data_IF_874519324793
#
_entry.id   IF_874519324793
#
_cell.length_a   1.000
_cell.length_b   1.000
_cell.length_c   1.000
_cell.angle_alpha   90.00
_cell.angle_beta   90.00
_cell.angle_gamma   90.00
#
_symmetry.space_group_name_H-M   'P 1'
#
loop_
_entity.id
_entity.type
_entity.pdbx_description
1 polymer ?
#
# COMPACT_ATOMS: atom_id res chain seq x y z
N UNK A 1 -35.89 2.52 34.67
CA UNK A 1 -35.78 1.64 34.14
C UNK A 1 -34.99 0.59 35.28
N UNK A 2 -35.60 -0.64 34.96
CA UNK A 2 -34.77 -1.51 35.95
C UNK A 2 -33.86 -1.86 35.53
N UNK A 3 -32.24 -2.13 35.94
CA UNK A 3 -31.09 -2.55 35.82
C UNK A 3 -30.97 -4.02 34.91
N UNK A 4 -30.99 -4.24 33.63
CA UNK A 4 -30.22 -5.52 33.02
C UNK A 4 -29.54 -6.70 33.98
N UNK A 5 -29.87 -8.05 33.73
CA UNK A 5 -28.83 -9.11 34.27
C UNK A 5 -28.21 -9.71 33.10
N UNK A 6 -27.06 -9.96 33.38
CA UNK A 6 -26.58 -10.81 32.20
C UNK A 6 -26.78 -12.52 32.67
N UNK A 7 -27.50 -13.03 31.42
CA UNK A 7 -27.78 -14.84 31.69
C UNK A 7 -26.79 -15.59 30.84
N UNK A 8 -27.05 -16.70 30.89
CA UNK A 8 -26.18 -17.61 30.52
C UNK A 8 -26.89 -17.96 29.57
N UNK A 9 -26.01 -18.11 27.82
CA UNK A 9 -26.52 -18.34 26.92
C UNK A 9 -26.49 -19.74 26.70
N UNK A 10 -27.86 -20.07 25.95
CA UNK A 10 -28.25 -21.51 25.40
C UNK A 10 -27.89 -21.06 24.12
N UNK A 11 -26.59 -21.86 23.57
CA UNK A 11 -26.99 -21.13 21.70
C UNK A 11 -28.03 -21.53 20.84
N UNK A 12 -28.44 -20.88 20.15
CA UNK A 12 -29.47 -21.90 19.09
C UNK A 12 -28.31 -22.58 17.48
N UNK A 13 -29.20 -23.67 18.04
CA UNK A 13 -29.06 -24.82 16.93
C UNK A 13 -28.88 -24.52 15.67
N UNK A 14 -30.18 -23.54 15.16
CA UNK A 14 -30.05 -22.96 13.52
C UNK A 14 -30.08 -21.31 13.43
N UNK A 15 -29.66 -20.51 13.35
CA UNK A 15 -29.60 -18.62 12.97
C UNK A 15 -29.76 -18.88 11.72
N UNK A 16 -30.57 -18.39 11.16
CA UNK A 16 -30.50 -17.87 9.45
C UNK A 16 -29.91 -16.32 8.83
N UNK A 17 -29.13 -16.32 8.35
CA UNK A 17 -28.24 -15.06 7.91
C UNK A 17 -29.47 -13.43 8.03
N UNK A 18 -30.45 -13.83 7.24
CA UNK A 18 -31.58 -12.86 7.78
C UNK A 18 -32.09 -12.70 9.05
N UNK A 19 -31.70 -13.29 10.13
CA UNK A 19 -32.07 -13.20 11.22
C UNK A 19 -31.17 -12.95 12.30
N UNK A 20 -29.75 -12.76 11.92
CA UNK A 20 -28.79 -11.92 12.45
C UNK A 20 -29.21 -10.58 12.68
N UNK A 21 -28.75 -10.18 14.33
CA UNK A 21 -29.52 -9.02 14.26
C UNK A 21 -28.21 -8.19 13.55
N UNK A 22 -28.61 -6.96 12.80
CA UNK A 22 -27.81 -6.05 11.58
C UNK A 22 -27.80 -4.87 12.49
N UNK A 23 -27.07 -4.19 12.85
CA UNK A 23 -26.90 -2.67 12.41
C UNK A 23 -27.77 -1.99 11.49
N UNK A 24 -28.40 -0.69 11.50
CA UNK A 24 -29.13 0.11 10.39
C UNK A 24 -28.38 -0.10 9.26
N UNK A 25 -27.00 -0.71 8.88
CA UNK A 25 -26.70 -0.13 8.15
C UNK A 25 -25.08 0.50 7.98
N UNK A 26 -23.44 0.00 7.62
CA UNK A 26 -23.07 0.93 6.46
C UNK A 26 -23.20 1.41 6.00
N UNK A 27 -23.75 2.66 5.96
CA UNK A 27 -24.54 3.58 4.57
C UNK A 27 -23.24 3.56 3.35
N UNK A 28 -22.03 3.84 3.86
CA UNK A 28 -21.24 4.00 3.25
C UNK A 28 -20.08 2.48 2.65
N UNK A 29 -20.31 1.32 2.64
CA UNK A 29 -20.11 0.36 2.58
C UNK A 29 -21.28 -0.46 1.36
N UNK A 30 -22.56 -0.03 2.17
CA UNK A 30 -23.34 -0.41 1.09
C UNK A 30 -23.27 0.08 -0.50
N UNK A 31 -22.94 1.68 -0.11
CA UNK A 31 -23.11 2.87 -1.44
C UNK A 31 -21.69 2.26 -2.07
N UNK A 32 -20.45 2.36 -1.82
CA UNK A 32 -19.50 1.91 -2.45
C UNK A 32 -19.82 0.36 -3.15
N UNK A 33 -20.16 -0.60 -2.40
CA UNK A 33 -20.68 -1.76 -2.73
C UNK A 33 -21.60 -1.44 -4.46
N UNK A 34 -22.15 0.00 -4.34
CA UNK A 34 -23.09 -0.04 -5.09
C UNK A 34 -22.26 0.46 -6.72
N UNK A 35 -21.61 1.32 -6.24
CA UNK A 35 -20.79 2.32 -7.36
C UNK A 35 -19.76 1.05 -8.41
N UNK A 36 -18.89 0.36 -6.90
CA UNK A 36 -18.67 -0.94 -7.71
C UNK A 36 -18.93 -2.03 -8.21
N UNK A 37 -20.22 -2.64 -8.36
CA UNK A 37 -21.01 -3.31 -9.00
C UNK A 37 -21.59 -2.52 -10.31
N UNK A 38 -21.99 -0.97 -10.29
CA UNK A 38 -22.63 -0.13 -11.50
C UNK A 38 -21.21 -0.44 -12.32
N UNK A 39 -19.68 0.05 -12.02
CA UNK A 39 -18.54 0.20 -12.53
C UNK A 39 -18.19 -1.13 -13.41
N UNK A 40 -18.70 -2.00 -12.76
CA UNK A 40 -18.22 -3.88 -13.40
C UNK A 40 -16.99 -3.79 -12.63
N UNK A 41 -16.59 -3.52 -11.45
CA UNK A 41 -15.59 -3.43 -10.56
C UNK A 41 -14.86 -4.93 -10.84
N UNK A 42 -15.73 -6.04 -10.37
CA UNK A 42 -15.40 -7.50 -10.46
C UNK A 42 -14.83 -8.35 -11.28
N UNK A 43 -15.12 -7.44 -12.93
CA UNK A 43 -14.87 -8.07 -14.30
C UNK A 43 -13.51 -7.52 -14.52
N UNK A 44 -13.37 -6.06 -14.50
CA UNK A 44 -12.47 -5.82 -14.42
C UNK A 44 -11.19 -5.74 -13.46
N UNK A 45 -11.29 -6.39 -12.07
CA UNK A 45 -10.36 -6.91 -11.94
C UNK A 45 -9.80 -8.27 -12.06
N UNK A 46 -10.72 -9.17 -12.40
CA UNK A 46 -10.16 -10.49 -12.74
C UNK A 46 -9.99 -10.31 -13.93
N UNK A 47 -10.27 -9.78 -14.76
CA UNK A 47 -9.40 -9.20 -16.23
C UNK A 47 -8.23 -8.85 -16.21
N UNK A 48 -7.79 -7.74 -15.23
CA UNK A 48 -6.37 -7.51 -14.70
C UNK A 48 -5.63 -8.31 -14.14
N UNK A 49 -6.04 -9.07 -13.40
CA UNK A 49 -4.97 -10.26 -12.86
C UNK A 49 -4.85 -11.49 -13.33
N UNK A 50 -5.57 -11.90 -14.62
CA UNK A 50 -5.90 -12.88 -15.32
C UNK A 50 -4.52 -13.67 -15.69
N UNK A 51 -3.11 -12.89 -16.20
CA UNK A 51 -2.22 -13.27 -16.45
C UNK A 51 -1.64 -14.16 -15.58
N UNK A 52 -1.64 -13.39 -14.05
CA UNK A 52 -1.26 -14.05 -13.10
C UNK A 52 -1.45 -15.11 -11.76
N UNK A 53 -2.81 -15.73 -12.25
CA UNK A 53 -3.05 -16.91 -12.47
C UNK A 53 -3.63 -17.75 -13.23
N UNK A 54 -3.01 -19.72 -12.88
CA UNK A 54 -2.68 -20.16 -13.59
C UNK A 54 -4.31 -20.81 -14.01
N UNK A 55 -4.61 -21.34 -15.61
CA UNK A 55 -5.68 -21.09 -16.80
C UNK A 55 -6.65 -22.07 -16.14
N UNK A 56 -6.31 -23.66 -15.66
CA UNK A 56 -7.22 -24.49 -15.77
C UNK A 56 -6.45 -25.80 -14.63
N UNK A 57 -5.03 -25.27 -13.80
CA UNK A 57 -4.76 -26.08 -12.62
C UNK A 57 -4.68 -25.52 -11.27
N UNK A 58 -5.08 -26.34 -10.17
CA UNK A 58 -5.06 -26.10 -8.78
C UNK A 58 -6.21 -25.94 -8.42
N UNK A 59 -6.57 -25.64 -7.34
CA UNK A 59 -7.75 -25.06 -6.33
C UNK A 59 -8.21 -23.66 -7.29
N UNK A 60 -9.48 -23.43 -7.01
CA UNK A 60 -9.73 -22.00 -7.24
C UNK A 60 -9.42 -21.07 -6.16
N UNK A 61 -8.83 -19.88 -7.03
CA UNK A 61 -8.22 -19.00 -5.55
C UNK A 61 -9.73 -17.92 -5.22
N UNK A 62 -9.36 -16.95 -4.32
CA UNK A 62 -10.48 -16.24 -3.92
C UNK A 62 -10.54 -15.19 -5.06
N UNK A 63 -11.60 -14.91 -5.50
CA UNK A 63 -11.78 -13.62 -6.78
C UNK A 63 -10.87 -12.53 -6.21
N UNK A 64 -10.23 -11.89 -7.18
CA UNK A 64 -9.37 -11.09 -7.39
C UNK A 64 -9.71 -9.37 -6.63
N UNK A 65 -11.19 -9.66 -7.12
CA UNK A 65 -11.71 -8.54 -6.26
C UNK A 65 -12.48 -8.20 -5.11
N UNK A 66 -12.35 -9.35 -4.55
CA UNK A 66 -12.61 -9.83 -2.71
C UNK A 66 -10.87 -9.16 -2.03
N UNK A 67 -9.91 -9.53 -2.91
CA UNK A 67 -8.85 -8.80 -2.66
C UNK A 67 -8.50 -7.28 -2.39
N UNK A 68 -9.36 -6.54 -3.23
CA UNK A 68 -8.39 -5.37 -3.23
C UNK A 68 -10.04 -4.61 -2.28
N UNK A 69 -11.35 -5.18 -2.49
CA UNK A 69 -12.24 -4.88 -1.36
C UNK A 69 -11.40 -4.76 0.45
N UNK A 70 -10.69 -5.98 0.55
CA UNK A 70 -9.93 -6.10 1.97
C UNK A 70 -9.02 -4.97 2.11
N UNK A 71 -8.32 -4.40 0.62
CA UNK A 71 -7.75 -3.28 1.24
C UNK A 71 -8.01 -1.39 0.91
N UNK A 72 -9.52 -1.88 0.50
CA UNK A 72 -9.96 -0.78 0.82
C UNK A 72 -11.09 -0.30 2.07
N UNK A 73 -11.02 -1.65 2.92
CA UNK A 73 -11.36 -1.51 4.35
C UNK A 73 -10.48 -1.05 5.14
N UNK A 74 -9.09 -1.88 4.36
CA UNK A 74 -8.02 -1.06 5.37
C UNK A 74 -7.61 0.39 5.15
N UNK A 75 -7.78 0.89 4.13
CA UNK A 75 -7.74 2.31 3.95
C UNK A 75 -9.05 3.27 4.61
N UNK A 76 -10.23 2.58 4.46
CA UNK A 76 -11.15 3.74 4.93
C UNK A 76 -10.91 3.36 6.54
N UNK A 77 -10.75 2.59 6.86
CA UNK A 77 -10.76 2.19 8.69
C UNK A 77 -9.66 2.41 9.32
N UNK A 78 -8.29 2.71 8.28
CA UNK A 78 -6.58 2.92 8.95
C UNK A 78 -6.06 1.97 9.57
N UNK A 79 -6.50 0.59 8.98
CA UNK A 79 -5.91 -0.35 9.62
C UNK A 79 -4.87 -1.24 8.45
N UNK A 80 -3.78 -1.17 8.93
CA UNK A 80 -2.41 -1.00 8.67
C UNK A 80 -2.00 -2.38 8.31
N UNK A 81 -2.08 -3.29 8.90
CA UNK A 81 -2.03 -4.80 8.95
C UNK A 81 -3.06 -5.92 8.37
N UNK A 82 -2.57 -6.90 7.54
CA UNK A 82 -3.67 -8.11 7.46
C UNK A 82 -4.02 -8.58 8.12
N UNK A 83 -2.90 -8.78 9.34
CA UNK A 83 -3.93 -9.20 10.48
C UNK A 83 -5.21 -8.94 10.94
N UNK A 84 -5.16 -7.48 11.22
CA UNK A 84 -6.15 -6.51 11.53
C UNK A 84 -7.38 -6.27 10.58
N UNK A 85 -6.95 -6.39 9.11
CA UNK A 85 -7.60 -7.15 8.10
C UNK A 85 -8.79 -8.07 8.40
N UNK A 86 -7.82 -9.28 8.17
CA UNK A 86 -8.68 -10.53 8.62
C UNK A 86 -9.71 -10.58 9.74
N UNK A 87 -9.04 -9.83 11.03
CA UNK A 87 -9.67 -9.84 11.83
C UNK A 87 -11.32 -8.43 12.15
N UNK A 88 -10.95 -7.79 11.23
CA UNK A 88 -11.66 -6.85 11.41
C UNK A 88 -13.30 -7.08 10.09
N UNK A 89 -12.27 -7.94 9.23
CA UNK A 89 -13.33 -8.26 8.15
C UNK A 89 -14.23 -9.46 8.85
N UNK A 90 -14.12 -10.68 9.61
CA UNK A 90 -14.58 -11.40 10.11
C UNK A 90 -15.28 -11.19 11.36
N UNK A 91 -15.34 -10.13 12.16
CA UNK A 91 -16.22 -9.45 13.53
C UNK A 91 -17.18 -8.84 12.50
N UNK A 92 -17.21 -8.80 11.36
CA UNK A 92 -18.34 -7.80 11.00
C UNK A 92 -19.22 -8.67 9.48
N UNK A 93 -20.79 -8.35 10.17
CA UNK A 93 -21.71 -8.94 9.37
C UNK A 93 -21.52 -7.75 7.82
N UNK A 94 -21.46 -6.70 7.60
CA UNK A 94 -21.75 -5.59 6.94
C UNK A 94 -20.04 -5.63 5.65
N UNK A 95 -19.27 -5.84 6.71
CA UNK A 95 -18.41 -6.21 5.18
C UNK A 95 -17.86 -7.80 5.05
N UNK A 96 -18.04 -8.61 5.78
CA UNK A 96 -18.49 -9.57 4.84
C UNK A 96 -19.43 -9.72 3.71
N UNK A 97 -20.45 -9.00 3.82
CA UNK A 97 -21.65 -8.47 2.55
C UNK A 97 -20.67 -7.93 1.95
N UNK A 98 -19.96 -6.64 1.57
CA UNK A 98 -18.82 -6.08 1.08
C UNK A 98 -18.42 -6.54 0.42
N UNK A 99 -17.47 -8.13 1.09
CA UNK A 99 -16.37 -8.74 0.70
C UNK A 99 -17.43 -9.73 -0.50
N UNK A 100 -19.14 -9.49 -0.19
CA UNK A 100 -19.97 -11.04 -1.10
C UNK A 100 -19.26 -12.36 -0.49
N UNK A 101 -18.90 -12.53 0.58
CA UNK A 101 -18.56 -13.46 0.93
C UNK A 101 -20.00 -14.14 1.52
N UNK A 102 -20.15 -15.45 1.24
CA UNK A 102 -21.22 -16.34 1.51
C UNK A 102 -21.64 -16.53 3.22
N UNK A 103 -22.55 -16.68 3.36
CA UNK A 103 -22.99 -16.90 4.83
C UNK A 103 -22.06 -17.66 5.90
N UNK A 104 -21.86 -18.73 5.32
CA UNK A 104 -20.52 -19.60 5.77
C UNK A 104 -18.98 -19.83 5.44
N UNK A 105 -18.60 -19.05 4.47
CA UNK A 105 -17.56 -18.89 4.05
C UNK A 105 -16.42 -17.97 4.99
N UNK A 106 -15.18 -18.42 4.94
CA UNK A 106 -14.63 -17.92 6.00
C UNK A 106 -14.00 -16.28 4.97
N UNK A 107 -13.87 -15.76 5.84
CA UNK A 107 -13.03 -14.38 5.44
C UNK A 107 -11.34 -14.43 4.74
N UNK A 108 -11.31 -13.89 4.07
CA UNK A 108 -9.55 -14.84 3.47
C UNK A 108 -8.68 -14.46 4.43
N UNK A 109 -7.32 -15.20 4.82
CA UNK A 109 -6.54 -15.37 5.82
C UNK A 109 -5.31 -14.12 5.61
N UNK A 110 -4.82 -13.52 6.58
CA UNK A 110 -3.57 -12.44 6.25
C UNK A 110 -2.71 -13.19 5.02
N UNK A 111 -2.21 -14.16 5.52
CA UNK A 111 -1.43 -15.21 5.06
C UNK A 111 -1.52 -15.24 3.52
N UNK A 112 -2.85 -15.33 3.02
CA UNK A 112 -3.41 -15.40 2.33
C UNK A 112 -3.16 -13.82 1.06
N UNK A 113 -3.63 -12.86 1.54
CA UNK A 113 -3.84 -11.50 1.39
C UNK A 113 -2.26 -10.89 0.60
N UNK A 114 -1.11 -11.80 1.99
CA UNK A 114 0.38 -11.46 1.71
C UNK A 114 0.77 -12.08 0.64
N UNK A 115 0.46 -13.20 0.06
CA UNK A 115 1.12 -14.08 -1.09
C UNK A 115 0.17 -13.61 -2.31
N UNK A 116 -1.11 -13.04 -2.31
CA UNK A 116 -1.77 -12.08 -3.01
C UNK A 116 -0.92 -11.25 -3.27
N UNK A 117 -0.28 -10.31 -2.38
CA UNK A 117 0.16 -8.63 -3.06
C UNK A 117 1.28 -9.35 -3.43
N UNK A 118 2.29 -10.36 -2.99
CA UNK A 118 3.53 -11.23 -4.00
C UNK A 118 3.11 -10.87 -5.15
N UNK A 119 2.24 -11.98 -5.62
CA UNK A 119 1.83 -12.36 -6.89
C UNK A 119 1.74 -11.25 -7.71
N UNK A 120 0.62 -10.09 -7.30
CA UNK A 120 0.10 -9.09 -8.41
C UNK A 120 1.12 -8.14 -8.49
N UNK A 121 2.01 -7.70 -9.22
CA UNK A 121 3.14 -6.85 -9.67
C UNK A 121 2.13 -5.10 -9.64
N UNK A 122 3.14 -4.15 -9.59
CA UNK A 122 2.84 -3.15 -9.35
C UNK A 122 1.76 -2.32 -10.32
N UNK A 123 1.88 -2.74 -11.43
CA UNK A 123 1.21 -2.25 -12.64
C UNK A 123 -0.41 -2.65 -12.37
N UNK A 124 -0.87 -3.83 -11.50
CA UNK A 124 -1.96 -4.13 -11.61
C UNK A 124 -2.45 -3.38 -10.47
N UNK A 125 -1.62 -2.85 -9.38
CA UNK A 125 -2.43 -1.95 -8.21
C UNK A 125 -2.64 -0.49 -9.12
N UNK A 126 -2.05 -0.31 -9.87
CA UNK A 126 -2.03 0.90 -10.60
C UNK A 126 -2.99 1.01 -11.32
N UNK A 127 -3.18 -0.40 -12.26
CA UNK A 127 -4.45 -0.28 -13.09
C UNK A 127 -5.64 0.04 -12.29
N UNK A 128 -5.93 -1.09 -11.13
CA UNK A 128 -6.92 -0.83 -10.22
C UNK A 128 -6.97 1.05 -9.88
N UNK A 129 -6.47 1.86 -9.54
CA UNK A 129 -5.91 2.61 -9.08
C UNK A 129 -6.59 3.84 -10.76
N UNK A 130 -6.13 3.61 -11.84
CA UNK A 130 -6.80 4.32 -12.54
C UNK A 130 -7.91 4.09 -13.07
N UNK A 131 -8.38 2.84 -12.94
CA UNK A 131 -9.86 2.67 -13.36
C UNK A 131 -10.91 3.50 -12.35
N UNK A 132 -10.32 3.32 -10.82
CA UNK A 132 -11.62 4.16 -9.65
C UNK A 132 -11.37 5.16 -9.99
N UNK A 133 -10.35 6.23 -10.66
CA UNK A 133 -9.95 7.28 -10.80
C UNK A 133 -10.54 7.73 -11.91
N UNK A 134 -10.90 6.86 -12.91
CA UNK A 134 -11.77 7.56 -14.12
C UNK A 134 -13.23 7.04 -13.48
N UNK A 135 -13.57 6.32 -12.90
CA UNK A 135 -15.14 6.07 -12.42
C UNK A 135 -15.28 7.72 -11.57
N UNK A 136 -14.20 8.10 -10.32
CA UNK A 136 -14.22 9.74 -9.69
C UNK A 136 -14.76 10.83 -10.65
N UNK A 137 -13.68 10.52 -12.05
CA UNK A 137 -13.84 11.46 -12.82
C UNK A 137 -14.91 11.56 -13.47
N UNK A 138 -15.66 10.56 -14.11
CA UNK A 138 -16.89 10.45 -14.42
C UNK A 138 -18.20 10.95 -14.00
N UNK A 139 -18.29 10.27 -12.46
CA UNK A 139 -19.03 11.14 -11.79
C UNK A 139 -18.88 12.85 -11.33
N UNK A 140 -17.78 13.47 -11.99
CA UNK A 140 -17.37 14.91 -11.77
C UNK A 140 -16.73 15.19 -10.91
N UNK A 141 -16.22 14.43 -10.17
CA UNK A 141 -15.53 14.18 -8.78
C UNK A 141 -13.61 14.71 -8.85
N UNK A 142 -13.72 14.87 -9.98
CA UNK A 142 -12.06 15.46 -10.29
C UNK A 142 -12.10 16.68 -11.44
N UNK A 143 -11.30 17.76 -11.02
CA UNK A 143 -11.44 18.84 -11.72
C UNK A 143 -9.74 19.27 -12.59
N UNK A 144 -9.13 18.86 -11.87
CA UNK A 144 -7.83 18.74 -12.02
C UNK A 144 -6.93 20.26 -12.28
N UNK A 145 -7.99 21.65 -12.33
CA UNK A 145 -7.54 23.29 -12.20
C UNK A 145 -6.57 22.99 -11.32
N UNK A 146 -6.14 22.40 -10.07
CA UNK A 146 -5.26 22.83 -9.12
C UNK A 146 -5.06 21.50 -8.23
N UNK A 147 -3.23 21.78 -9.20
CA UNK A 147 -2.75 20.01 -8.05
C UNK A 147 -1.64 20.68 -6.82
N UNK A 148 -2.25 20.33 -5.90
CA UNK A 148 -0.96 20.24 -4.66
C UNK A 148 -0.23 19.04 -5.33
N UNK A 149 0.91 19.09 -4.56
CA UNK A 149 2.03 17.63 -4.38
C UNK A 149 2.68 17.75 -3.62
N UNK A 150 2.76 16.99 -2.43
CA UNK A 150 3.34 16.39 -1.08
C UNK A 150 4.16 15.68 -1.21
N UNK A 151 5.55 15.16 -0.46
CA UNK A 151 6.12 14.45 -0.71
C UNK A 151 6.35 13.91 1.01
N UNK A 152 6.13 12.44 1.06
CA UNK A 152 6.74 12.09 2.50
C UNK A 152 7.54 11.07 2.49
N UNK A 153 8.28 10.59 3.35
CA UNK A 153 9.35 9.57 3.87
C UNK A 153 9.05 8.35 4.79
N UNK A 154 8.93 7.45 3.65
CA UNK A 154 8.13 5.96 4.23
C UNK A 154 9.28 5.07 4.64
N UNK A 155 9.81 4.92 5.78
CA UNK A 155 10.43 3.77 6.29
C UNK A 155 10.38 2.32 5.22
N UNK A 156 11.39 1.87 4.90
CA UNK A 156 12.00 0.65 3.76
C UNK A 156 11.47 -0.42 5.26
N UNK A 157 11.23 -1.66 4.75
CA UNK A 157 11.18 -3.20 5.34
C UNK A 157 12.52 -3.27 5.03
N UNK A 158 13.91 -2.89 5.49
CA UNK A 158 15.13 -3.48 5.43
C UNK A 158 15.97 -2.55 7.12
N UNK A 159 16.79 -3.03 7.91
CA UNK A 159 17.48 -2.70 8.32
C UNK A 159 18.91 -2.25 8.27
N UNK A 160 18.88 -1.07 8.54
CA UNK A 160 20.44 0.02 8.67
C UNK A 160 22.09 -1.36 9.05
N UNK A 161 21.77 -2.05 9.91
CA UNK A 161 22.95 -2.71 10.37
C UNK A 161 23.12 -4.50 9.36
N UNK A 162 22.07 -4.45 8.01
CA UNK A 162 22.42 -5.54 7.43
C UNK A 162 22.79 -4.87 5.78
N UNK A 163 23.07 -3.56 5.80
CA UNK A 163 23.86 -2.98 4.72
C UNK A 163 25.00 -3.31 4.21
N UNK A 164 25.41 -3.07 2.99
CA UNK A 164 26.76 -4.07 2.68
C UNK A 164 27.44 -3.07 1.49
N UNK A 165 28.86 -3.05 1.32
CA UNK A 165 29.46 -1.60 0.71
C UNK A 165 29.35 -2.95 -0.85
N UNK A 166 29.13 -1.43 -1.88
CA UNK A 166 28.73 -2.08 -2.67
C UNK A 166 30.07 -2.85 -3.78
N UNK A 167 31.40 -2.23 -3.29
CA UNK A 167 32.51 -2.59 -4.03
C UNK A 167 33.03 -3.95 -3.54
N UNK A 168 33.01 -4.10 -2.01
CA UNK A 168 33.39 -5.40 -1.34
C UNK A 168 32.63 -6.22 -0.89
N UNK A 169 30.79 -5.63 -1.19
CA UNK A 169 30.16 -6.81 -0.31
C UNK A 169 30.32 -7.09 1.36
N UNK A 170 31.51 -6.34 1.94
CA UNK A 170 31.46 -6.26 3.13
C UNK A 170 30.25 -5.57 4.03
N UNK A 171 29.61 -6.40 4.97
CA UNK A 171 28.86 -5.75 5.96
C UNK A 171 29.71 -4.58 6.89
N UNK A 172 29.17 -3.54 7.81
CA UNK A 172 29.87 -2.87 8.41
C UNK A 172 30.69 -2.96 9.45
N UNK A 173 30.63 -4.11 10.24
CA UNK A 173 31.32 -4.84 11.09
C UNK A 173 32.28 -5.30 10.23
N UNK A 174 31.96 -6.07 9.06
CA UNK A 174 33.16 -7.09 8.36
C UNK A 174 34.47 -5.74 7.99
N UNK A 175 34.02 -5.38 7.40
CA UNK A 175 35.05 -3.60 7.06
C UNK A 175 35.38 -3.04 8.28
N UNK A 176 35.23 -2.99 9.37
CA UNK A 176 35.86 -2.28 10.48
C UNK A 176 36.89 -3.62 11.28
N UNK A 177 36.68 -4.74 10.72
CA UNK A 177 37.73 -5.65 11.08
C UNK A 177 38.56 -6.12 10.41
N UNK A 178 38.69 -5.88 9.01
CA UNK A 178 39.26 -5.53 8.00
C UNK A 178 40.47 -4.31 8.60
N UNK A 179 39.75 -3.32 8.68
CA UNK A 179 40.55 -2.09 8.96
C UNK A 179 41.04 -1.99 10.13
N UNK A 180 40.75 -2.51 11.57
CA UNK A 180 41.59 -3.07 12.49
C UNK A 180 42.58 -4.00 11.83
N UNK A 181 42.50 -4.54 11.50
CA UNK A 181 43.36 -5.75 10.92
C UNK A 181 44.61 -4.94 10.06
N UNK A 182 44.44 -4.06 9.14
CA UNK A 182 45.68 -3.20 8.88
C UNK A 182 46.20 -2.23 9.29
N UNK A 183 45.34 -2.02 10.25
CA UNK A 183 45.78 -0.92 11.53
C UNK A 183 46.75 -1.77 12.60
N UNK A 184 47.05 -2.93 12.34
CA UNK A 184 47.74 -3.76 13.65
C UNK A 184 47.33 -4.60 14.10
N UNK A 185 45.95 -4.52 14.24
CA UNK A 185 45.28 -5.06 15.09
C UNK A 185 45.03 -6.80 14.97
N UNK A 186 45.83 -7.63 14.68
CA UNK A 186 45.32 -9.23 14.00
C UNK A 186 44.01 -9.98 14.78
N UNK A 187 43.36 -9.40 16.31
CA UNK A 187 42.18 -10.19 16.44
C UNK A 187 41.35 -8.75 17.57
N UNK A 188 40.80 -8.51 16.21
CA UNK A 188 39.78 -7.01 17.18
C UNK A 188 38.90 -7.61 17.55
N UNK A 189 39.07 -7.15 18.89
CA UNK A 189 37.56 -7.09 20.07
C UNK A 189 36.34 -6.43 19.61
N UNK A 190 35.09 -6.83 20.42
CA UNK A 190 33.68 -6.09 19.83
C UNK A 190 34.08 -4.68 20.63
N UNK A 191 35.25 -4.18 21.48
CA UNK A 191 35.36 -3.33 21.71
C UNK A 191 36.27 -2.39 20.94
N UNK A 192 36.85 -2.83 20.43
CA UNK A 192 38.17 -2.18 19.51
C UNK A 192 37.31 -1.97 17.96
N UNK A 193 36.73 -2.63 17.55
CA UNK A 193 35.73 -2.39 16.47
C UNK A 193 34.68 -0.93 16.89
N UNK A 194 34.49 -0.70 18.15
CA UNK A 194 33.40 0.62 18.38
C UNK A 194 34.25 1.72 18.49
N UNK A 195 35.35 0.99 19.14
CA UNK A 195 36.03 2.04 19.20
C UNK A 195 36.91 2.72 18.12
N UNK A 196 37.43 2.21 17.48
CA UNK A 196 37.50 2.24 16.11
C UNK A 196 36.37 2.99 14.96
N UNK A 197 35.01 2.34 14.69
CA UNK A 197 34.25 2.97 14.40
C UNK A 197 33.72 4.47 15.13
N UNK A 198 34.26 4.71 16.09
CA UNK A 198 34.04 6.23 17.23
C UNK A 198 34.63 6.95 16.07
N UNK A 199 36.49 6.25 16.50
CA UNK A 199 37.38 7.20 15.88
C UNK A 199 37.63 7.87 14.67
N UNK A 200 37.20 6.58 13.81
CA UNK A 200 37.21 6.93 12.34
C UNK A 200 36.76 8.64 11.73
N UNK A 201 37.50 8.73 10.63
CA UNK A 201 37.25 10.31 10.24
C UNK A 201 35.87 9.50 8.87
N UNK A 202 35.35 10.54 7.99
CA UNK A 202 34.42 10.49 7.17
C UNK A 202 33.68 9.19 7.42
N UNK A 203 33.03 9.61 8.58
CA UNK A 203 31.87 8.51 8.46
C UNK A 203 30.08 8.52 7.93
N UNK A 204 30.41 9.40 6.90
CA UNK A 204 29.30 9.35 6.00
C UNK A 204 28.91 8.26 5.27
N UNK A 205 27.56 7.58 5.89
CA UNK A 205 27.12 6.43 5.33
C UNK A 205 26.13 7.17 3.75
N UNK A 206 26.94 7.04 2.63
CA UNK A 206 26.63 7.81 1.28
C UNK A 206 25.87 5.90 0.90
N UNK A 207 24.46 6.45 -0.20
CA UNK A 207 24.28 5.76 -0.89
C UNK A 207 24.63 5.46 -2.22
N UNK A 208 25.97 5.76 -2.58
CA UNK A 208 26.62 5.65 -3.22
C UNK A 208 27.80 4.45 -3.02
N UNK A 209 28.19 4.23 -1.69
CA UNK A 209 29.22 3.29 -1.03
C UNK A 209 28.68 2.48 -0.73
N UNK A 210 27.35 2.21 0.01
CA UNK A 210 25.86 1.32 0.70
C UNK A 210 24.94 0.87 -0.03
N UNK A 211 24.85 -0.42 0.09
CA UNK A 211 23.53 -0.91 -0.47
C UNK A 211 22.48 -1.94 0.55
N UNK A 212 21.19 -2.13 0.56
CA UNK A 212 20.69 -2.89 1.37
C UNK A 212 21.04 -3.94 0.36
N UNK A 213 21.08 -5.17 1.19
CA UNK A 213 20.85 -6.32 0.73
C UNK A 213 19.53 -7.13 0.37
N UNK A 214 18.90 -6.68 1.52
CA UNK A 214 17.35 -7.03 1.59
C UNK A 214 16.77 -6.59 0.60
N UNK A 215 16.86 -5.37 0.77
CA UNK A 215 15.71 -4.03 -0.23
C UNK A 215 16.87 -3.12 -1.32
N UNK A 216 17.51 -3.43 -2.65
CA UNK A 216 18.64 -2.34 -3.22
C UNK A 216 18.01 -1.19 -3.42
N UNK A 217 16.78 -1.04 -3.75
CA UNK A 217 16.15 -0.33 -4.15
C UNK A 217 15.85 1.36 -2.90
N UNK A 218 15.88 0.85 -1.71
CA UNK A 218 15.69 1.05 -0.49
C UNK A 218 17.14 2.55 -0.14
N UNK A 219 16.97 3.63 -0.04
CA UNK A 219 17.64 4.61 0.14
C UNK A 219 18.45 5.16 1.43
N UNK A 220 19.75 4.80 1.91
CA UNK A 220 19.83 5.84 3.08
C UNK A 220 19.42 6.98 3.03
N UNK A 221 18.34 7.58 3.97
CA UNK A 221 17.47 9.09 4.06
C UNK A 221 17.74 9.22 5.80
N UNK A 222 17.70 10.53 6.05
CA UNK A 222 17.42 11.31 7.08
C UNK A 222 15.97 11.58 7.64
N UNK A 223 15.30 10.95 8.27
CA UNK A 223 13.87 11.49 8.82
C UNK A 223 14.17 12.36 9.43
N UNK A 224 12.74 13.07 9.45
CA UNK A 224 12.09 14.54 9.91
C UNK A 224 12.01 14.78 11.21
N UNK A 225 12.49 13.38 11.87
CA UNK A 225 12.56 12.81 13.23
C UNK A 225 14.52 13.20 13.87
N UNK A 226 15.60 12.99 12.62
CA UNK A 226 16.66 13.40 12.88
C UNK A 226 17.10 11.64 12.82
N UNK A 227 16.44 10.85 13.14
CA UNK A 227 16.98 9.67 12.62
C UNK A 227 17.36 9.06 11.39
N UNK A 228 18.39 7.68 11.11
CA UNK A 228 18.86 7.54 9.60
C UNK A 228 17.90 6.46 9.71
N UNK A 229 17.43 6.09 8.21
CA UNK A 229 16.61 4.50 8.11
C UNK A 229 16.82 4.49 6.49
N UNK A 230 16.81 3.59 5.85
CA UNK A 230 16.43 2.58 4.74
C UNK A 230 15.11 3.69 4.14
N UNK A 231 14.81 4.43 3.23
CA UNK A 231 13.49 4.48 2.74
C UNK A 231 12.86 4.79 1.80
N UNK A 232 12.10 5.13 0.97
CA UNK A 232 11.15 5.56 -0.25
C UNK A 232 10.78 6.82 0.22
N UNK A 233 10.84 7.74 -0.70
CA UNK A 233 10.09 8.68 -0.61
C UNK A 233 8.80 8.92 -2.10
N UNK A 234 7.77 8.68 -1.50
CA UNK A 234 6.09 8.53 -1.65
C UNK A 234 5.83 10.07 -2.05
N UNK A 235 5.26 10.01 -2.94
CA UNK A 235 4.64 11.68 -3.50
C UNK A 235 3.22 10.97 -3.98
N UNK A 236 2.50 11.91 -3.59
CA UNK A 236 0.87 12.67 -4.06
C UNK A 236 0.62 13.75 -4.86
N UNK A 237 0.07 13.48 -5.91
CA UNK A 237 -0.75 14.66 -6.59
C UNK A 237 -2.04 14.57 -6.01
N UNK A 238 -2.88 15.67 -5.80
CA UNK A 238 -4.04 15.98 -4.95
C UNK A 238 -4.57 17.07 -6.05
N UNK A 239 -5.80 16.50 -6.33
CA UNK A 239 -6.60 17.71 -6.82
C UNK A 239 -7.44 18.34 -5.65
N UNK A 240 -6.98 19.49 -5.49
CA UNK A 240 -7.09 20.91 -4.09
C UNK A 240 -8.29 21.07 -4.41
N UNK A 241 -9.18 20.98 -5.48
CA UNK A 241 -10.71 21.37 -5.31
C UNK A 241 -11.58 20.03 -4.93
N UNK A 242 -11.11 18.81 -4.89
CA UNK A 242 -11.98 18.00 -4.40
C UNK A 242 -11.14 16.89 -3.70
N UNK A 243 -10.04 17.12 -3.52
CA UNK A 243 -9.27 16.04 -2.26
C UNK A 243 -8.92 14.74 -3.33
N UNK A 244 -9.11 14.77 -4.57
CA UNK A 244 -8.81 13.51 -5.22
C UNK A 244 -7.35 13.42 -5.36
N UNK A 245 -6.85 12.10 -5.14
CA UNK A 245 -5.19 11.85 -5.36
C UNK A 245 -5.65 11.27 -6.88
N UNK A 246 -4.63 11.98 -7.50
CA UNK A 246 -4.71 12.36 -9.47
C UNK A 246 -3.46 11.45 -9.70
N UNK A 247 -2.25 11.41 -8.73
CA UNK A 247 -0.74 10.64 -8.82
C UNK A 247 -0.46 10.22 -7.75
N UNK A 248 0.22 9.26 -7.84
CA UNK A 248 0.88 8.76 -6.32
C UNK A 248 2.35 7.80 -6.97
N UNK A 249 3.28 8.82 -6.60
CA UNK A 249 4.37 7.82 -7.16
C UNK A 249 5.08 7.34 -6.23
N UNK A 250 6.29 7.19 -6.60
CA UNK A 250 7.30 6.36 -5.43
C UNK A 250 8.93 6.18 -5.98
N UNK A 251 9.57 7.09 -5.32
CA UNK A 251 10.82 7.90 -5.58
C UNK A 251 11.74 7.51 -4.82
N UNK A 252 13.21 7.48 -5.08
CA UNK A 252 14.36 7.28 -4.16
C UNK A 252 14.58 8.44 -3.05
N UNK A 253 14.70 7.59 -1.70
CA UNK A 253 14.05 8.90 -0.57
C UNK A 253 15.79 9.81 -0.38
N UNK A 254 16.72 9.48 -1.32
CA UNK A 254 17.80 11.15 -1.70
C UNK A 254 17.46 11.58 -3.49
N UNK A 255 16.28 11.42 -3.18
CA UNK A 255 16.16 12.61 -4.62
C UNK A 255 15.57 13.59 -3.55
N UNK A 256 15.67 15.10 -4.41
CA UNK A 256 15.56 15.64 -3.50
C UNK A 256 13.64 16.23 -4.41
N UNK A 257 12.91 17.08 -4.00
CA UNK A 257 11.27 17.42 -4.00
C UNK A 257 11.40 18.16 -5.22
N UNK A 258 12.30 18.81 -5.84
CA UNK A 258 12.60 19.72 -7.05
C UNK A 258 12.85 18.59 -8.02
N UNK A 259 13.53 17.81 -7.65
CA UNK A 259 13.83 16.43 -8.62
C UNK A 259 12.68 15.59 -9.07
N UNK A 260 11.91 15.08 -8.09
CA UNK A 260 10.76 14.62 -8.62
C UNK A 260 9.37 15.02 -8.64
N UNK A 261 9.27 16.28 -8.11
CA UNK A 261 7.95 17.13 -8.55
C UNK A 261 7.83 17.15 -10.09
N UNK A 262 8.70 16.79 -11.12
CA UNK A 262 8.08 17.27 -12.43
C UNK A 262 7.80 15.79 -12.92
N UNK A 263 7.84 14.92 -12.27
CA UNK A 263 7.75 13.47 -12.59
C UNK A 263 6.41 12.89 -11.97
N UNK A 264 6.36 13.54 -11.00
CA UNK A 264 5.00 13.63 -10.27
C UNK A 264 3.80 13.66 -11.02
N UNK A 265 4.16 15.42 -11.59
CA UNK A 265 3.35 16.26 -12.11
C UNK A 265 3.03 15.13 -13.31
N UNK A 266 3.88 14.86 -14.54
CA UNK A 266 3.81 14.22 -14.96
C UNK A 266 2.99 12.97 -15.41
N UNK A 267 2.75 12.25 -14.13
CA UNK A 267 2.19 11.23 -14.29
C UNK A 267 0.70 11.66 -13.82
N UNK A 268 0.51 12.82 -12.86
CA UNK A 268 -0.81 13.45 -12.89
C UNK A 268 -1.42 13.99 -13.85
N UNK A 269 -0.67 14.34 -14.67
CA UNK A 269 -1.54 14.92 -16.18
C UNK A 269 -1.89 14.01 -16.98
N UNK A 270 -0.50 12.44 -16.84
CA UNK A 270 -1.28 11.91 -18.15
C UNK A 270 -2.42 10.87 -17.11
N UNK A 271 -2.84 10.75 -15.91
CA UNK A 271 -3.72 10.41 -15.47
C UNK A 271 -5.26 11.25 -15.98
N UNK A 272 -5.50 12.32 -15.85
CA UNK A 272 -6.23 13.27 -16.07
C UNK A 272 -6.52 13.65 -17.59
N UNK A 273 -5.78 13.54 -18.57
CA UNK A 273 -5.85 13.23 -19.55
C UNK A 273 -6.11 12.36 -19.80
N UNK A 274 -6.19 10.67 -19.43
CA UNK A 274 -6.92 9.23 -19.70
C UNK A 274 -8.48 9.54 -18.97
N UNK A 275 -8.74 10.28 -17.83
CA UNK A 275 -9.86 10.54 -17.43
C UNK A 275 -10.86 11.21 -18.12
N UNK A 276 -10.25 11.83 -18.99
CA UNK A 276 -11.04 12.84 -19.32
C UNK A 276 -11.12 14.19 -19.01
N UNK A 277 -10.41 14.88 -18.20
CA UNK A 277 -9.96 15.91 -17.57
C UNK A 277 -8.98 16.98 -18.35
N UNK A 278 -8.87 16.44 -19.31
CA UNK A 278 -8.20 18.05 -20.08
C UNK A 278 -8.70 18.67 -20.08
N UNK A 279 -7.86 20.05 -20.27
CA UNK A 279 -7.76 21.50 -20.20
C UNK A 279 -8.41 22.48 -21.20
N UNK A 280 -8.96 21.63 -22.11
CA UNK A 280 -9.61 22.00 -23.05
C UNK A 280 -11.24 21.71 -23.60
N UNK A 281 -12.13 23.02 -22.57
CA UNK A 281 -13.60 22.85 -22.15
C UNK A 281 -14.33 22.68 -22.97
N UNK A 282 -14.41 20.73 -23.49
CA UNK A 282 -15.36 20.55 -24.37
C UNK A 282 -15.70 18.99 -23.70
N UNK A 283 -16.67 18.61 -22.83
CA UNK A 283 -16.91 17.71 -22.53
C UNK A 283 -17.81 16.88 -23.77
N UNK A 284 -16.78 15.86 -23.60
CA UNK A 284 -17.67 14.34 -24.33
C UNK A 284 -18.97 14.21 -24.38
N UNK A 285 -20.12 14.29 -24.99
CA UNK A 285 -21.07 14.53 -24.67
C UNK A 285 -22.10 13.23 -23.88
N UNK A 286 -22.70 13.32 -22.79
CA UNK A 286 -23.28 12.59 -22.06
C UNK A 286 -24.06 11.31 -22.80
N UNK A 287 -23.53 10.16 -22.74
CA UNK A 287 -24.61 9.11 -23.43
C UNK A 287 -25.59 9.24 -22.13
N UNK A 288 -26.95 9.47 -22.03
CA UNK A 288 -28.24 9.96 -21.39
C UNK A 288 -28.54 8.16 -21.85
N UNK A 289 -28.49 7.15 -20.48
CA UNK A 289 -29.05 5.65 -20.43
C UNK A 289 -30.87 6.71 -20.41
N UNK A 290 -31.83 6.17 -20.55
CA UNK A 290 -32.92 6.06 -20.62
C UNK A 290 -33.26 4.66 -19.60
#
# INVERSE_FOLDING_TARGET
MAMGQQKDRQGDLMVGWSEMPRSPGHVFYDRLQSVLIEGGFDGFAEAACRSYYAAKLGAPSVPPGRYFRMHLVGYFEGIDSERGLEWRCSDSLSLREFLRLESRARVPDHSWLSRTRMRLPHEVHTAIFDWVLALIADAGLVQGERIGVDASTMAANAALRTIVRRDTGEGYRGMLARLAQESGIETPTAEDLARLGRKRKGKTLSNQDWVSKSDPEAKIAKMKDGTTHLAYKPEHAVDLDTGAVVAAELHPADEGDTTTLEKTLAAAKETLEAGGCGTDGRRPGGVRHR
#
